data_IF_554905523613
#
_entry.id   IF_554905523613
#
_cell.length_a   1.000
_cell.length_b   1.000
_cell.length_c   1.000
_cell.angle_alpha   90.00
_cell.angle_beta   90.00
_cell.angle_gamma   90.00
#
_symmetry.space_group_name_H-M   'P 1'
#
loop_
_entity.id
_entity.type
_entity.pdbx_description
1 polymer ?
#
# COMPACT_ATOMS: atom_id res chain seq x y z
N UNK A 1 5.98 0.71 0.33
CA UNK A 1 5.54 -0.17 -0.34
C UNK A 1 4.64 0.18 -2.32
N UNK A 2 3.36 0.02 -1.81
CA UNK A 2 2.43 0.08 -2.96
C UNK A 2 2.53 1.12 -3.29
N UNK A 3 2.49 2.69 -3.23
CA UNK A 3 3.01 4.05 -3.95
C UNK A 3 4.90 3.92 -4.39
N UNK A 4 5.19 2.96 -4.00
CA UNK A 4 6.24 2.66 -5.38
C UNK A 4 6.32 2.12 -6.62
N UNK A 5 5.55 0.71 -6.04
CA UNK A 5 5.02 -0.01 -7.39
C UNK A 5 4.19 0.91 -8.20
N UNK A 6 3.47 1.85 -7.72
CA UNK A 6 2.55 2.39 -8.62
C UNK A 6 3.33 3.39 -9.44
N UNK A 7 3.95 4.09 -8.36
CA UNK A 7 5.35 5.52 -9.40
C UNK A 7 6.37 4.79 -10.51
N UNK A 8 6.74 3.13 -10.17
CA UNK A 8 7.27 2.90 -10.84
C UNK A 8 6.58 2.39 -12.36
N UNK A 9 5.45 1.69 -12.27
CA UNK A 9 4.55 1.41 -13.27
C UNK A 9 4.30 3.07 -14.16
N UNK A 10 3.82 4.02 -13.46
CA UNK A 10 3.36 5.22 -14.00
C UNK A 10 4.62 5.82 -14.77
N UNK A 11 6.03 5.94 -13.78
CA UNK A 11 7.24 6.14 -15.19
C UNK A 11 7.14 5.60 -16.12
N UNK A 12 7.38 4.01 -16.05
CA UNK A 12 7.03 3.39 -17.34
C UNK A 12 6.25 2.89 -18.66
N UNK A 13 4.87 3.20 -18.23
CA UNK A 13 3.42 3.62 -18.76
C UNK A 13 3.53 5.15 -19.48
N UNK A 14 4.43 6.02 -18.98
CA UNK A 14 4.41 7.63 -19.32
C UNK A 14 5.99 7.04 -20.39
N UNK A 15 6.30 5.88 -20.96
CA UNK A 15 7.18 5.94 -21.80
C UNK A 15 6.59 5.16 -22.68
N UNK A 16 5.00 4.46 -22.53
CA UNK A 16 4.29 4.05 -23.60
C UNK A 16 4.95 2.28 -23.55
N UNK A 17 5.34 2.08 -22.39
CA UNK A 17 5.53 0.58 -22.05
C UNK A 17 4.50 -0.35 -21.68
N UNK A 18 4.28 -1.12 -22.24
CA UNK A 18 3.21 -2.33 -21.22
C UNK A 18 3.56 -2.91 -19.86
N UNK A 19 2.96 -2.29 -18.93
CA UNK A 19 3.58 -2.85 -17.81
C UNK A 19 2.76 -4.32 -17.17
N UNK A 20 3.12 -4.92 -16.92
CA UNK A 20 2.26 -6.09 -16.17
C UNK A 20 2.71 -6.44 -14.48
N UNK A 21 1.89 -5.93 -13.51
CA UNK A 21 2.22 -6.18 -12.11
C UNK A 21 2.07 -7.48 -11.99
N UNK A 22 3.10 -8.37 -11.19
CA UNK A 22 2.66 -10.13 -10.20
C UNK A 22 3.21 -9.26 -8.54
N UNK A 23 1.84 -10.01 -8.28
CA UNK A 23 1.64 -9.64 -6.42
C UNK A 23 1.67 -10.84 -5.94
N UNK A 24 2.66 -10.64 -5.07
CA UNK A 24 2.42 -11.56 -3.81
C UNK A 24 0.99 -11.90 -3.56
N UNK A 25 0.30 -13.68 -3.81
CA UNK A 25 -1.00 -13.19 -3.62
C UNK A 25 -1.15 -13.19 -1.41
N UNK A 26 -2.97 -13.15 -1.37
CA UNK A 26 -2.90 -13.11 -0.05
C UNK A 26 -3.77 -14.41 0.06
N UNK A 27 -3.17 -16.25 0.31
CA UNK A 27 -4.11 -16.75 0.28
C UNK A 27 -4.85 -17.32 0.99
N UNK A 28 -5.79 -16.56 1.40
CA UNK A 28 -6.98 -16.55 1.87
C UNK A 28 -8.08 -17.44 1.81
N UNK A 29 -8.16 -18.27 0.05
CA UNK A 29 -9.05 -19.23 -0.19
C UNK A 29 -8.59 -20.24 -0.54
N UNK A 30 -9.23 -20.86 -1.75
CA UNK A 30 -8.63 -21.90 -2.58
C UNK A 30 -7.75 -21.58 -3.52
N UNK A 31 -6.20 -22.31 -2.52
CA UNK A 31 -5.33 -22.12 -3.64
C UNK A 31 -5.05 -22.68 -4.85
N UNK A 32 -5.87 -23.66 -5.07
CA UNK A 32 -5.87 -24.47 -6.64
C UNK A 32 -6.59 -23.36 -7.27
N UNK A 33 -7.66 -22.71 -6.88
CA UNK A 33 -8.56 -21.70 -7.84
C UNK A 33 -7.54 -20.40 -7.83
N UNK A 34 -7.00 -20.33 -6.65
CA UNK A 34 -5.75 -19.04 -7.03
C UNK A 34 -4.29 -19.60 -7.50
N UNK A 35 -4.45 -20.60 -8.35
CA UNK A 35 -2.90 -20.67 -9.00
C UNK A 35 -2.44 -19.40 -9.88
N UNK A 36 -3.61 -18.54 -10.70
CA UNK A 36 -3.06 -17.85 -11.61
C UNK A 36 -4.65 -16.74 -12.16
N UNK A 37 -4.54 -15.46 -11.30
CA UNK A 37 -5.54 -14.67 -11.91
C UNK A 37 -5.20 -13.86 -11.94
N UNK A 38 -5.82 -12.76 -13.09
CA UNK A 38 -5.01 -11.54 -13.98
C UNK A 38 -6.41 -10.76 -13.45
N UNK A 39 -5.87 -9.44 -13.24
CA UNK A 39 -7.06 -7.91 -12.86
C UNK A 39 -6.70 -6.99 -13.79
N UNK A 40 -7.62 -7.05 -14.66
CA UNK A 40 -7.41 -5.71 -15.20
C UNK A 40 -8.52 -4.62 -15.41
N UNK A 41 -9.99 -5.21 -15.55
CA UNK A 41 -11.16 -4.22 -14.42
C UNK A 41 -11.69 -4.86 -13.21
N UNK A 42 -12.16 -3.78 -12.92
CA UNK A 42 -12.92 -3.98 -11.55
C UNK A 42 -13.50 -4.77 -11.32
N UNK A 43 -14.48 -5.60 -12.52
CA UNK A 43 -15.44 -6.78 -12.34
C UNK A 43 -14.46 -7.89 -12.45
N UNK A 44 -13.09 -8.15 -12.35
CA UNK A 44 -12.04 -9.21 -11.78
C UNK A 44 -12.37 -9.03 -10.50
N UNK A 45 -12.09 -8.02 -9.70
CA UNK A 45 -12.46 -8.33 -8.55
C UNK A 45 -13.35 -9.42 -7.82
N UNK A 46 -14.81 -9.18 -8.01
CA UNK A 46 -15.89 -10.00 -7.98
C UNK A 46 -15.62 -10.91 -8.42
N UNK A 47 -15.33 -11.31 -10.25
CA UNK A 47 -14.89 -12.53 -10.16
C UNK A 47 -14.01 -13.43 -9.21
N UNK A 48 -12.98 -12.81 -8.85
CA UNK A 48 -12.14 -13.50 -7.79
C UNK A 48 -12.33 -13.47 -6.27
N UNK A 49 -13.83 -13.13 -6.60
CA UNK A 49 -14.10 -12.90 -5.03
C UNK A 49 -12.70 -12.36 -3.43
N UNK A 50 -12.61 -11.26 -4.51
CA UNK A 50 -11.58 -10.38 -3.63
C UNK A 50 -11.59 -9.75 -2.33
N UNK A 51 -11.12 -10.29 -0.98
CA UNK A 51 -11.95 -9.50 0.50
C UNK A 51 -11.27 -7.76 -0.19
N UNK A 52 -11.24 -7.01 1.10
CA UNK A 52 -11.05 -5.83 1.47
C UNK A 52 -9.49 -5.90 1.19
N UNK A 53 -8.84 -6.42 1.77
CA UNK A 53 -7.49 -6.58 1.74
C UNK A 53 -6.37 -6.79 0.46
N UNK A 54 -7.38 -7.79 -0.69
CA UNK A 54 -6.79 -7.86 -1.68
C UNK A 54 -7.34 -6.63 -2.64
N UNK A 55 -8.30 -6.04 -2.24
CA UNK A 55 -8.84 -4.90 -3.18
C UNK A 55 -7.91 -3.50 -2.44
N UNK A 56 -7.24 -3.88 -1.83
CA UNK A 56 -6.40 -2.70 -1.61
C UNK A 56 -4.94 -2.50 -2.21
N UNK A 57 -4.57 -3.78 -2.47
CA UNK A 57 -3.99 -3.68 -3.38
C UNK A 57 -4.19 -3.73 -4.53
N UNK A 58 -5.01 -4.27 -4.92
CA UNK A 58 -5.56 -4.21 -6.87
C UNK A 58 -6.22 -3.16 -7.41
N UNK A 59 -7.07 -2.52 -6.83
CA UNK A 59 -7.82 -1.48 -7.13
C UNK A 59 -7.20 -0.75 -7.37
N UNK A 60 -6.29 0.36 -6.64
CA UNK A 60 -5.28 1.27 -7.14
C UNK A 60 -4.56 0.98 -8.36
N UNK A 61 -4.46 -0.49 -8.67
CA UNK A 61 -3.73 0.02 -10.18
C UNK A 61 -4.60 -0.38 -11.27
N UNK A 62 -5.80 -1.47 -11.14
CA UNK A 62 -6.95 -1.30 -12.20
C UNK A 62 -7.22 0.11 -12.47
N UNK A 63 -7.52 0.82 -11.82
CA UNK A 63 -8.12 2.35 -11.94
C UNK A 63 -7.43 3.25 -12.32
N UNK A 64 -5.80 2.96 -12.71
CA UNK A 64 -4.91 3.72 -13.36
C UNK A 64 -4.66 2.73 -14.63
N UNK A 65 -5.29 1.40 -15.06
CA UNK A 65 -5.17 1.00 -16.54
C UNK A 65 -4.35 0.17 -16.36
N UNK A 66 -3.67 -0.20 -15.32
CA UNK A 66 -1.98 -1.25 -15.23
C UNK A 66 -3.07 -2.34 -14.91
N UNK A 67 -2.68 -3.93 -15.70
CA UNK A 67 -3.03 -4.96 -15.20
C UNK A 67 -2.51 -6.03 -14.27
N UNK A 68 -2.38 -6.68 -13.39
CA UNK A 68 -2.00 -7.40 -12.18
C UNK A 68 -2.24 -8.93 -12.34
N UNK A 69 -1.52 -9.59 -12.27
CA UNK A 69 -1.68 -11.31 -12.22
C UNK A 69 -1.64 -11.07 -10.49
N UNK A 70 -2.32 -12.32 -9.87
CA UNK A 70 -1.28 -12.97 -8.31
C UNK A 70 -1.90 -14.28 -8.68
N UNK A 71 -1.62 -15.12 -7.55
CA UNK A 71 -1.58 -16.46 -7.19
C UNK A 71 -0.25 -16.86 -6.30
N UNK A 72 -0.39 -18.45 -6.76
CA UNK A 72 0.44 -19.43 -5.99
C UNK A 72 1.78 -19.87 -6.73
N UNK A 73 1.14 -20.02 -8.23
CA UNK A 73 2.10 -20.63 -8.89
C UNK A 73 2.85 -19.74 -9.69
N UNK A 74 3.98 -19.33 -9.56
CA UNK A 74 4.38 -18.44 -9.93
C UNK A 74 5.41 -18.30 -11.29
N UNK A 75 5.51 -19.90 -11.66
CA UNK A 75 6.23 -19.84 -13.14
C UNK A 75 4.30 -19.62 -14.39
N UNK A 76 3.27 -20.61 -13.81
CA UNK A 76 2.49 -20.16 -14.35
C UNK A 76 2.23 -18.80 -14.86
N UNK A 77 1.85 -17.85 -13.46
CA UNK A 77 2.14 -16.70 -13.92
C UNK A 77 2.74 -15.92 -14.33
N UNK A 78 4.25 -16.06 -14.49
CA UNK A 78 5.08 -15.60 -15.38
C UNK A 78 4.60 -15.94 -16.60
N UNK A 79 4.19 -16.95 -17.22
CA UNK A 79 4.00 -17.06 -18.40
C UNK A 79 2.88 -16.21 -18.89
N UNK A 80 1.89 -16.33 -18.32
CA UNK A 80 0.40 -16.03 -18.37
C UNK A 80 1.12 -14.21 -18.74
N UNK A 81 1.67 -13.55 -17.28
CA UNK A 81 2.39 -12.59 -17.88
C UNK A 81 2.74 -11.83 -19.07
N UNK A 82 3.73 -12.79 -19.03
CA UNK A 82 4.67 -12.57 -20.66
C UNK A 82 3.34 -12.71 -22.01
N UNK A 83 2.18 -13.39 -21.78
CA UNK A 83 1.56 -13.07 -22.77
C UNK A 83 0.19 -13.06 -23.16
N UNK A 84 0.23 -11.86 -22.11
CA UNK A 84 -0.83 -10.84 -21.62
C UNK A 84 -1.95 -10.31 -22.83
N UNK A 85 -3.13 -10.71 -23.42
CA UNK A 85 -3.77 -10.21 -24.00
C UNK A 85 -3.89 -8.79 -24.52
N UNK A 86 -3.50 -7.77 -23.87
CA UNK A 86 -3.45 -6.61 -23.51
C UNK A 86 -2.07 -5.88 -24.08
N UNK A 87 -0.41 -7.05 -23.46
CA UNK A 87 0.52 -7.42 -24.32
C UNK A 87 1.74 -6.72 -23.14
N UNK A 88 2.48 -7.70 -23.46
CA UNK A 88 3.42 -7.18 -21.83
C UNK A 88 5.18 -6.96 -22.22
N UNK A 89 5.48 -5.64 -21.94
CA UNK A 89 7.17 -5.06 -22.24
C UNK A 89 7.59 -5.27 -20.62
N UNK A 90 6.86 -4.87 -19.90
CA UNK A 90 7.70 -5.13 -18.47
C UNK A 90 7.08 -5.83 -17.35
N UNK A 91 7.35 -6.54 -16.64
CA UNK A 91 6.75 -7.55 -16.09
C UNK A 91 7.53 -6.56 -14.57
N UNK A 92 6.79 -6.30 -13.53
CA UNK A 92 6.82 -5.47 -12.45
C UNK A 92 6.44 -6.43 -11.41
N UNK A 93 7.14 -7.45 -10.31
CA UNK A 93 6.79 -8.44 -9.59
C UNK A 93 7.16 -7.79 -8.07
N UNK A 94 6.30 -7.70 -7.01
CA UNK A 94 5.87 -6.67 -6.27
C UNK A 94 5.63 -8.02 -5.49
N UNK A 95 6.82 -8.04 -4.30
CA UNK A 95 7.12 -9.08 -3.20
C UNK A 95 6.49 -8.39 -1.94
N UNK A 96 5.50 -7.49 -2.21
CA UNK A 96 4.72 -7.33 -0.59
C UNK A 96 5.93 -6.83 0.44
N UNK A 97 5.81 -7.08 2.02
CA UNK A 97 7.26 -7.00 2.96
C UNK A 97 7.42 -8.51 3.19
N UNK A 98 6.66 -9.56 2.41
CA UNK A 98 7.23 -10.92 3.02
C UNK A 98 8.42 -11.56 1.88
N UNK A 99 8.64 -10.86 0.80
CA UNK A 99 9.34 -11.46 0.29
C UNK A 99 10.60 -10.85 -0.44
N UNK A 100 11.31 -11.81 -1.20
CA UNK A 100 12.80 -11.38 -2.10
C UNK A 100 11.95 -12.01 -3.48
N UNK A 101 12.55 -11.54 -4.48
CA UNK A 101 12.13 -11.73 -5.83
C UNK A 101 12.38 -13.54 -6.35
N UNK A 102 10.90 -14.12 -6.34
CA UNK A 102 11.39 -15.51 -7.27
C UNK A 102 11.69 -15.44 -8.71
N UNK A 103 11.32 -14.21 -9.18
CA UNK A 103 12.17 -13.90 -11.03
C UNK A 103 13.46 -13.48 -10.68
N UNK A 104 14.17 -13.88 -11.95
CA UNK A 104 15.35 -13.43 -12.40
C UNK A 104 15.10 -12.16 -13.06
N UNK A 105 15.49 -10.83 -11.98
CA UNK A 105 15.21 -9.61 -12.20
C UNK A 105 16.04 -8.39 -13.13
N UNK A 106 16.01 -8.09 -14.03
CA UNK A 106 16.96 -6.73 -14.66
C UNK A 106 17.53 -5.96 -14.08
N UNK A 107 16.19 -5.24 -13.04
CA UNK A 107 16.11 -4.51 -12.23
C UNK A 107 15.32 -4.76 -10.67
N UNK A 108 16.54 -4.78 -10.06
CA UNK A 108 15.95 -5.39 -7.96
C UNK A 108 16.46 -3.67 -7.47
N UNK A 109 14.99 -3.43 -6.69
CA UNK A 109 14.56 -1.84 -5.77
C UNK A 109 14.33 -2.47 -4.91
N UNK A 110 14.74 -1.95 -3.44
CA UNK A 110 14.49 -2.52 -2.38
C UNK A 110 14.32 -0.89 -1.69
N UNK A 111 12.96 -1.25 -1.11
CA UNK A 111 12.50 -0.38 0.08
C UNK A 111 12.97 -0.20 1.39
N UNK A 112 13.23 0.39 2.12
CA UNK A 112 13.95 0.73 3.50
C UNK A 112 13.35 1.76 4.39
N UNK A 113 12.51 1.35 5.38
CA UNK A 113 12.01 2.34 6.02
C UNK A 113 12.30 2.79 7.47
N UNK A 114 13.01 4.42 7.66
CA UNK A 114 13.94 4.61 8.59
C UNK A 114 12.81 5.21 9.67
N UNK A 115 11.86 4.76 9.85
CA UNK A 115 10.90 4.58 10.89
C UNK A 115 10.66 3.56 11.93
N UNK A 116 11.40 2.50 11.20
CA UNK A 116 11.96 0.66 11.41
C UNK A 116 13.10 0.25 11.36
N UNK A 117 14.50 1.48 11.52
CA UNK A 117 15.45 1.06 11.55
C UNK A 117 16.21 -0.31 11.89
N UNK A 118 16.99 -0.71 10.97
CA UNK A 118 17.21 -2.49 10.97
C UNK A 118 16.81 -3.20 10.76
N UNK A 119 15.39 -2.98 10.18
CA UNK A 119 14.98 -4.00 9.55
C UNK A 119 15.10 -4.28 8.10
N UNK A 120 16.11 -3.33 7.31
CA UNK A 120 16.69 -3.92 6.29
C UNK A 120 17.94 -4.25 6.83
N UNK A 121 18.52 -5.08 7.69
CA UNK A 121 19.15 -5.89 8.70
C UNK A 121 19.22 -6.92 9.38
N UNK A 122 17.74 -6.83 9.92
CA UNK A 122 17.24 -7.84 10.83
C UNK A 122 16.02 -8.78 11.00
N UNK A 123 15.18 -7.72 10.14
CA UNK A 123 13.87 -8.74 9.85
C UNK A 123 14.32 -9.50 8.62
N UNK A 124 13.75 -10.67 8.54
CA UNK A 124 13.41 -11.00 6.78
C UNK A 124 12.59 -10.80 6.17
N UNK A 125 12.74 -10.65 4.88
CA UNK A 125 13.73 -10.74 4.00
C UNK A 125 14.45 -9.74 3.69
N UNK A 126 14.40 -8.55 4.67
CA UNK A 126 14.90 -7.64 4.25
C UNK A 126 16.18 -7.23 4.30
N UNK A 127 17.23 -8.27 4.99
CA UNK A 127 18.66 -7.80 4.51
C UNK A 127 19.09 -8.81 3.18
N UNK A 128 18.24 -9.28 2.86
CA UNK A 128 18.42 -10.51 1.32
C UNK A 128 17.90 -9.38 0.13
N UNK A 129 17.02 -8.30 0.78
CA UNK A 129 16.89 -7.72 -0.55
C UNK A 129 17.95 -6.38 -0.44
N UNK A 130 18.29 -6.06 0.96
CA UNK A 130 19.67 -4.95 0.51
C UNK A 130 20.61 -5.67 -0.39
N UNK A 131 20.77 -6.85 -0.12
CA UNK A 131 21.84 -7.71 -0.51
C UNK A 131 22.02 -7.64 -2.10
N UNK A 132 20.37 -7.73 -2.56
CA UNK A 132 20.73 -8.03 -3.98
C UNK A 132 20.25 -6.86 -4.75
N UNK A 133 19.80 -5.42 -4.47
CA UNK A 133 19.18 -4.06 -4.68
C UNK A 133 20.26 -4.04 -5.65
N UNK A 134 19.95 -3.29 -7.00
CA UNK A 134 20.88 -2.57 -7.82
C UNK A 134 20.42 -0.98 -7.16
N UNK A 135 19.04 -0.54 -6.79
CA UNK A 135 18.59 0.65 -6.01
C UNK A 135 17.84 0.24 -4.65
N UNK A 136 18.24 1.25 -4.13
CA UNK A 136 17.81 0.87 -2.27
C UNK A 136 16.85 2.52 -1.89
N UNK A 137 15.51 2.68 -2.17
CA UNK A 137 14.81 3.38 -1.54
C UNK A 137 14.87 3.96 -0.41
N UNK A 138 15.31 4.77 0.48
CA UNK A 138 14.82 5.49 1.66
C UNK A 138 13.63 6.09 1.76
N UNK A 139 12.60 5.49 2.21
CA UNK A 139 11.26 6.28 1.95
C UNK A 139 10.56 6.99 3.35
N UNK A 140 9.98 8.37 3.25
CA UNK A 140 9.23 8.54 4.61
C UNK A 140 10.44 9.28 5.02
N UNK A 141 11.68 10.13 4.63
CA UNK A 141 12.77 10.83 5.51
C UNK A 141 12.64 12.30 5.65
N UNK A 142 11.38 12.45 5.54
CA UNK A 142 10.48 13.53 5.89
C UNK A 142 9.75 13.81 7.18
N UNK A 143 9.43 12.45 7.52
CA UNK A 143 8.85 11.89 8.60
C UNK A 143 9.75 11.14 9.72
N UNK A 144 11.12 10.81 9.32
CA UNK A 144 11.41 10.02 10.19
C UNK A 144 12.83 11.08 10.69
N UNK A 145 13.28 10.85 11.97
CA UNK A 145 14.75 11.01 12.62
C UNK A 145 15.95 10.87 12.27
N UNK A 146 16.51 12.20 12.32
CA UNK A 146 17.71 12.17 11.44
C UNK A 146 18.68 11.37 11.44
N UNK A 147 18.88 10.59 13.10
CA UNK A 147 19.82 9.66 13.55
C UNK A 147 19.14 8.40 13.19
N UNK A 148 17.94 7.45 12.73
CA UNK A 148 17.41 6.86 12.20
C UNK A 148 17.77 6.62 10.78
N UNK A 149 17.31 7.86 9.89
CA UNK A 149 18.08 7.77 8.45
C UNK A 149 19.51 7.75 8.80
N UNK A 150 20.36 8.19 9.48
CA UNK A 150 22.01 8.10 9.07
C UNK A 150 22.12 6.31 9.78
N UNK A 151 21.30 5.81 10.45
CA UNK A 151 21.73 4.41 10.81
C UNK A 151 21.34 3.46 9.45
N UNK A 152 19.79 3.77 9.09
CA UNK A 152 19.72 3.23 7.90
C UNK A 152 20.61 3.04 6.90
N UNK A 153 21.37 4.42 6.60
CA UNK A 153 22.33 4.48 5.32
C UNK A 153 23.73 3.58 5.84
N UNK A 154 24.04 4.08 6.88
CA UNK A 154 25.10 2.90 7.59
C UNK A 154 24.85 1.58 7.27
N UNK A 155 23.95 0.50 7.74
CA UNK A 155 23.64 -0.29 7.81
C UNK A 155 23.83 -0.87 5.66
N UNK A 156 22.74 0.40 5.17
CA UNK A 156 22.89 -0.01 3.82
C UNK A 156 24.46 -0.01 3.06
N UNK A 157 25.16 0.98 3.53
CA UNK A 157 26.63 1.01 3.19
C UNK A 157 27.51 -0.46 3.16
N UNK A 158 27.19 -0.63 4.80
CA UNK A 158 27.84 -2.05 4.89
C UNK A 158 27.64 -3.09 4.57
N UNK A 159 26.32 -3.57 3.87
CA UNK A 159 25.66 -4.77 3.27
C UNK A 159 25.73 -4.75 2.06
N UNK A 160 25.69 -3.41 0.78
CA UNK A 160 25.61 -3.46 -0.56
C UNK A 160 25.85 -1.78 -0.71
N UNK A 161 27.25 -1.66 -0.50
CA UNK A 161 28.20 -0.22 -0.94
C UNK A 161 27.71 -0.12 -2.41
N UNK A 162 27.72 -0.97 -3.39
CA UNK A 162 27.30 -0.88 -4.88
C UNK A 162 25.89 -0.18 -5.72
N UNK A 163 25.01 -0.61 -4.24
CA UNK A 163 23.32 -0.18 -4.29
C UNK A 163 23.52 1.30 -4.95
N UNK A 164 22.68 1.90 -5.74
CA UNK A 164 22.34 3.33 -5.76
C UNK A 164 21.22 3.63 -4.66
N UNK A 165 21.66 4.40 -3.75
CA UNK A 165 21.33 4.85 -2.44
C UNK A 165 19.78 6.33 -3.34
N UNK A 166 18.36 6.05 -2.97
CA UNK A 166 17.57 7.07 -3.29
C UNK A 166 16.67 7.26 -2.43
N UNK A 167 16.72 8.82 -1.95
CA UNK A 167 15.78 9.27 -1.18
C UNK A 167 15.00 10.03 -1.47
N UNK A 168 13.59 9.24 -0.64
CA UNK A 168 12.40 9.72 -1.17
C UNK A 168 11.24 9.71 0.45
N UNK A 169 10.39 10.59 -0.13
CA UNK A 169 9.33 10.80 0.77
C UNK A 169 7.88 10.27 0.89
N UNK A 170 6.92 10.53 1.38
CA UNK A 170 5.69 9.71 1.28
C UNK A 170 4.45 11.08 1.44
N UNK A 171 4.79 12.21 0.86
CA UNK A 171 3.72 13.17 0.87
C UNK A 171 2.35 12.62 0.87
N UNK A 172 1.88 13.19 1.93
CA UNK A 172 0.01 12.89 1.75
C UNK A 172 -0.87 14.31 0.94
N UNK A 173 -1.47 13.47 0.42
CA UNK A 173 -2.84 14.79 -0.42
C UNK A 173 -4.31 13.91 0.01
N UNK A 174 -5.08 14.77 0.17
CA UNK A 174 -6.75 15.04 0.53
C UNK A 174 -7.30 15.79 -0.78
N UNK A 175 -8.13 14.73 -1.20
CA UNK A 175 -9.48 15.17 -1.84
C UNK A 175 -9.76 17.02 -2.01
N UNK A 176 -10.47 16.81 -0.66
CA UNK A 176 -10.95 17.74 -0.15
C UNK A 176 -10.71 18.05 1.63
N UNK A 177 -9.69 18.82 1.41
CA UNK A 177 -8.61 19.29 2.81
C UNK A 177 -10.33 20.29 3.61
N UNK A 178 -10.63 20.78 3.24
CA UNK A 178 -12.01 21.36 3.50
C UNK A 178 -13.06 20.74 4.96
N UNK A 179 -13.39 19.38 4.49
CA UNK A 179 -14.01 18.78 5.04
C UNK A 179 -12.98 18.34 6.50
N UNK A 180 -11.88 18.45 6.68
CA UNK A 180 -10.74 18.33 8.06
C UNK A 180 -11.29 19.58 8.74
N UNK A 181 -9.95 20.40 8.05
CA UNK A 181 -10.18 21.52 8.87
C UNK A 181 -11.15 21.88 9.71
N UNK A 182 -10.92 22.11 11.23
CA UNK A 182 -11.61 22.74 11.90
C UNK A 182 -12.90 21.53 12.36
N UNK A 183 -13.26 20.50 11.74
CA UNK A 183 -13.83 19.60 12.00
C UNK A 183 -13.75 18.61 12.86
N UNK A 184 -14.36 17.73 13.76
CA UNK A 184 -14.58 16.38 14.70
C UNK A 184 -14.85 15.46 13.36
N UNK A 185 -13.68 14.68 13.10
CA UNK A 185 -13.63 13.67 12.15
C UNK A 185 -13.38 12.50 12.56
N UNK A 186 -14.36 11.24 11.94
CA UNK A 186 -13.60 10.04 12.11
C UNK A 186 -12.98 9.50 11.18
N UNK A 187 -11.40 8.82 11.67
CA UNK A 187 -10.98 8.10 10.73
C UNK A 187 -10.86 6.82 10.22
N UNK A 188 -11.16 6.43 9.01
CA UNK A 188 -11.04 4.89 8.70
C UNK A 188 -9.53 4.39 8.04
N UNK A 189 -8.56 3.32 8.08
CA UNK A 189 -7.67 3.26 7.86
C UNK A 189 -7.41 2.09 7.53
N UNK A 190 -6.54 1.68 7.06
CA UNK A 190 -5.98 -0.13 6.71
C UNK A 190 -6.22 -0.40 7.91
N UNK A 191 -6.39 -1.70 7.40
CA UNK A 191 -7.00 -2.85 8.61
C UNK A 191 -5.52 -3.43 9.24
N UNK A 192 -5.34 -3.86 8.58
CA UNK A 192 -3.52 -4.42 8.33
C UNK A 192 -2.60 -3.67 9.16
N UNK A 193 -2.62 -2.29 8.79
CA UNK A 193 -2.03 -0.91 9.82
C UNK A 193 -1.72 -1.42 11.23
N UNK A 194 -3.05 -1.39 11.51
CA UNK A 194 -3.90 -1.33 12.81
C UNK A 194 -3.58 -2.27 13.81
N UNK A 195 -4.13 -3.73 12.89
CA UNK A 195 -3.93 -5.01 13.50
C UNK A 195 -2.69 -5.75 13.70
N UNK A 196 -1.94 -6.53 12.23
CA UNK A 196 -0.78 -7.54 12.50
C UNK A 196 0.33 -6.20 11.89
N UNK A 197 0.39 -5.23 10.99
CA UNK A 197 1.30 -4.02 11.03
C UNK A 197 1.93 -3.57 11.69
N UNK A 198 1.28 -3.42 13.24
CA UNK A 198 2.45 -2.76 14.46
C UNK A 198 2.65 -1.54 14.66
N UNK A 199 1.26 -0.58 13.91
CA UNK A 199 1.91 0.81 13.73
C UNK A 199 0.04 1.44 14.47
N UNK A 200 0.80 2.75 15.59
CA UNK A 200 -0.76 3.51 15.83
C UNK A 200 -0.92 4.55 15.49
N UNK A 201 -0.81 4.64 13.92
CA UNK A 201 -1.02 5.70 13.35
C UNK A 201 -0.86 5.29 11.72
N UNK A 202 -1.87 5.78 11.08
CA UNK A 202 -2.12 5.66 9.59
C UNK A 202 -2.27 6.63 9.06
N UNK A 203 -2.71 6.45 7.79
CA UNK A 203 -2.29 7.68 6.82
C UNK A 203 -3.75 8.40 7.07
N UNK A 204 -4.84 7.88 7.35
CA UNK A 204 -5.61 9.71 7.37
C UNK A 204 -5.76 10.21 8.66
N UNK A 205 -5.22 8.99 9.69
CA UNK A 205 -4.63 10.06 10.86
C UNK A 205 -3.47 11.06 11.15
N UNK A 206 -2.72 10.75 10.20
CA UNK A 206 -1.69 11.96 9.82
C UNK A 206 -1.97 13.24 9.20
N UNK A 207 -3.31 12.87 7.71
CA UNK A 207 -3.91 13.90 7.16
C UNK A 207 -4.47 14.41 7.96
N UNK A 208 -5.44 13.84 8.97
CA UNK A 208 -6.55 14.98 9.64
C UNK A 208 -5.73 16.08 10.57
N UNK A 209 -4.32 15.29 11.40
CA UNK A 209 -3.72 16.00 12.41
C UNK A 209 -2.85 17.27 10.69
N UNK A 210 -1.76 17.10 9.61
CA UNK A 210 -1.77 17.81 8.95
C UNK A 210 -2.72 19.16 8.44
N UNK A 211 -4.20 18.49 8.35
CA UNK A 211 -4.93 19.55 7.40
C UNK A 211 -6.10 19.96 8.70
N UNK A 212 -5.57 20.06 10.25
CA UNK A 212 -6.18 20.79 11.56
C UNK A 212 -7.54 20.20 11.80
N UNK A 213 -7.85 18.88 11.70
CA UNK A 213 -9.22 18.50 12.40
C UNK A 213 -8.96 18.74 14.04
N UNK A 214 -10.26 19.19 14.23
CA UNK A 214 -10.59 19.99 15.23
C UNK A 214 -10.56 18.74 16.95
N UNK A 215 -10.56 17.41 16.54
CA UNK A 215 -10.97 16.23 17.20
C UNK A 215 -11.15 14.83 16.04
N UNK A 216 -10.34 13.94 16.29
CA UNK A 216 -10.43 12.70 16.10
C UNK A 216 -11.97 11.94 16.81
N UNK A 217 -12.84 11.18 16.42
CA UNK A 217 -13.96 10.47 16.73
C UNK A 217 -13.62 9.23 17.68
N UNK A 218 -13.57 8.92 18.60
CA UNK A 218 -13.50 7.22 18.79
C UNK A 218 -14.65 7.08 18.57
N UNK A 219 -14.60 5.63 17.23
CA UNK A 219 -15.85 5.28 17.22
C UNK A 219 -16.23 3.97 18.19
N UNK A 220 -15.63 3.81 19.54
CA UNK A 220 -16.04 2.60 20.47
C UNK A 220 -18.03 2.82 20.72
N UNK A 221 -18.21 3.81 20.99
CA UNK A 221 -19.47 4.24 21.16
C UNK A 221 -20.69 3.18 20.54
N UNK A 222 -20.07 3.47 18.90
CA UNK A 222 -21.15 3.43 17.94
C UNK A 222 -20.70 1.98 17.00
N UNK A 223 -19.54 1.36 17.39
CA UNK A 223 -19.11 -0.10 17.05
C UNK A 223 -20.64 -1.12 16.80
N UNK A 224 -20.74 -1.68 15.29
CA UNK A 224 -21.79 -2.82 15.18
C UNK A 224 -21.07 -4.50 15.28
N UNK A 225 -21.92 -5.08 15.59
CA UNK A 225 -21.66 -6.32 15.21
C UNK A 225 -20.00 -6.79 15.72
N UNK A 226 -19.21 -7.59 14.92
CA UNK A 226 -17.93 -7.82 14.92
C UNK A 226 -17.08 -6.98 15.25
N UNK A 227 -16.94 -5.78 14.74
CA UNK A 227 -16.31 -4.14 15.36
C UNK A 227 -15.98 -4.59 16.35
N UNK A 228 -17.56 -4.72 17.79
CA UNK A 228 -16.95 -4.51 18.88
C UNK A 228 -15.93 -5.78 18.92
N UNK A 229 -16.09 -7.29 19.04
CA UNK A 229 -15.10 -7.93 19.02
C UNK A 229 -13.40 -7.44 18.95
N UNK A 230 -13.60 -7.01 17.27
CA UNK A 230 -12.32 -6.20 17.04
C UNK A 230 -11.54 -5.53 17.68
N UNK A 231 -11.86 -4.56 18.49
CA UNK A 231 -11.85 -3.68 19.50
C UNK A 231 -11.55 -4.23 20.94
N UNK A 232 -12.04 -5.46 20.82
CA UNK A 232 -12.06 -6.03 22.74
C UNK A 232 -10.50 -7.10 22.05
N UNK A 233 -10.02 -7.36 20.71
CA UNK A 233 -8.70 -8.28 20.18
C UNK A 233 -7.60 -7.55 20.39
N UNK A 234 -7.96 -5.95 19.82
CA UNK A 234 -7.13 -4.98 19.55
C UNK A 234 -7.59 -3.62 20.42
N UNK A 235 -6.65 -3.89 21.81
CA UNK A 235 -7.13 -2.88 22.36
C UNK A 235 -6.53 -1.65 22.23
N UNK A 236 -5.17 -1.73 21.82
CA UNK A 236 -4.74 -0.70 21.12
C UNK A 236 -4.37 0.27 20.03
N UNK A 237 -5.34 -0.23 19.39
CA UNK A 237 -6.16 0.45 18.04
C UNK A 237 -6.51 2.17 18.11
N UNK A 238 -6.69 2.31 19.62
CA UNK A 238 -6.76 3.61 19.74
C UNK A 238 -8.44 3.90 19.33
N UNK A 239 -8.70 5.81 18.68
CA UNK A 239 -9.71 5.88 18.39
C UNK A 239 -9.85 5.92 16.65
N UNK A 240 -9.29 5.11 16.28
CA UNK A 240 -9.35 4.62 14.93
C UNK A 240 -9.88 3.23 14.50
N UNK A 241 -10.86 3.17 12.93
CA UNK A 241 -11.57 2.99 13.16
C UNK A 241 -10.80 1.27 11.54
N UNK A 242 -9.87 0.25 11.73
CA UNK A 242 -10.16 -0.33 11.24
C UNK A 242 -11.13 -0.71 10.16
N UNK A 243 -10.76 -0.90 8.74
CA UNK A 243 -11.46 -0.89 7.46
C UNK A 243 -11.46 -3.11 7.68
N UNK A 244 -12.27 -3.43 8.26
CA UNK A 244 -12.57 -4.75 8.00
C UNK A 244 -13.60 -5.05 7.78
N UNK A 245 -12.95 -6.38 6.02
CA UNK A 245 -14.29 -6.72 5.85
C UNK A 245 -13.87 -7.81 4.51
N UNK A 246 -13.62 -9.09 5.57
CA UNK A 246 -13.28 -10.15 5.14
C UNK A 246 -14.79 -10.96 4.51
N UNK A 247 -15.86 -10.55 5.23
CA UNK A 247 -17.25 -11.24 4.94
C UNK A 247 -18.37 -10.02 4.33
N UNK A 248 -19.76 -10.13 4.41
CA UNK A 248 -20.69 -9.36 3.63
C UNK A 248 -20.42 -8.98 5.18
N UNK A 249 -21.10 -9.98 6.39
CA UNK A 249 -21.10 -9.27 7.80
C UNK A 249 -20.02 -8.44 8.40
N UNK A 250 -18.90 -8.13 7.80
CA UNK A 250 -18.23 -7.08 8.62
C UNK A 250 -18.24 -5.97 7.34
N UNK A 251 -18.45 -5.94 6.30
CA UNK A 251 -19.07 -4.87 5.50
C UNK A 251 -20.05 -4.28 6.12
N UNK A 252 -21.24 -4.96 6.23
CA UNK A 252 -22.14 -4.08 7.18
C UNK A 252 -22.01 -4.14 8.16
N UNK A 253 -21.86 -4.48 9.38
CA UNK A 253 -21.06 -3.52 10.68
C UNK A 253 -19.86 -2.71 10.39
N UNK A 254 -19.12 -2.23 9.33
CA UNK A 254 -18.13 -1.43 8.83
C UNK A 254 -19.27 0.27 8.42
N UNK A 255 -20.03 0.03 7.67
CA UNK A 255 -20.80 0.71 7.13
C UNK A 255 -22.28 1.23 8.26
N UNK A 256 -22.85 0.67 9.29
CA UNK A 256 -23.10 0.54 10.32
C UNK A 256 -22.40 1.67 11.22
N UNK A 257 -21.25 1.15 11.45
CA UNK A 257 -20.20 2.00 12.69
C UNK A 257 -20.13 3.25 12.11
N UNK A 258 -19.56 3.15 10.48
CA UNK A 258 -19.36 4.75 10.19
C UNK A 258 -20.73 5.95 10.15
N UNK A 259 -21.59 4.91 10.00
CA UNK A 259 -23.12 5.82 9.51
C UNK A 259 -23.66 6.17 11.46
N UNK A 260 -23.31 5.69 12.21
CA UNK A 260 -23.73 5.96 13.22
C UNK A 260 -23.12 6.64 14.14
N UNK A 261 -21.73 7.06 13.66
CA UNK A 261 -20.69 7.44 14.21
C UNK A 261 -20.79 9.24 14.39
N UNK A 262 -20.95 10.23 15.47
CA UNK A 262 -21.55 11.03 15.74
C UNK A 262 -20.14 11.90 15.48
N UNK A 263 -19.80 12.40 14.03
CA UNK A 263 -18.89 13.43 13.20
C UNK A 263 -19.42 14.21 12.43
N UNK A 264 -18.38 15.23 11.92
CA UNK A 264 -18.78 16.24 10.85
C UNK A 264 -18.38 15.55 9.65
N UNK A 265 -17.54 14.65 9.27
CA UNK A 265 -16.92 14.27 8.20
C UNK A 265 -16.10 12.91 8.41
N UNK A 266 -15.81 11.89 7.86
CA UNK A 266 -14.46 10.68 7.22
C UNK A 266 -14.06 11.03 6.78
N UNK A 267 -12.65 11.03 7.47
CA UNK A 267 -11.62 10.48 6.64
C UNK A 267 -11.02 9.22 6.13
N UNK A 268 -10.68 8.77 5.07
CA UNK A 268 -10.57 7.74 4.56
C UNK A 268 -9.25 7.73 3.87
N UNK A 269 -8.24 6.74 5.03
CA UNK A 269 -7.34 6.31 4.88
C UNK A 269 -6.88 5.33 4.07
N UNK A 270 -7.77 4.56 3.86
CA UNK A 270 -7.88 3.26 2.77
C UNK A 270 -6.96 3.36 1.55
N UNK A 271 -6.23 2.51 0.87
CA UNK A 271 -5.96 2.41 -0.59
C UNK A 271 -7.05 2.58 -1.57
N UNK A 272 -7.89 1.50 -1.04
CA UNK A 272 -9.27 1.41 -1.81
C UNK A 272 -10.24 2.73 -1.55
N UNK A 273 -10.86 2.84 -2.56
CA UNK A 273 -12.04 3.74 -3.06
C UNK A 273 -13.65 2.67 -1.71
N UNK A 274 -12.65 3.23 -0.44
CA UNK A 274 -14.15 2.54 0.67
C UNK A 274 -15.53 2.68 -0.20
N UNK A 275 -15.52 4.04 -0.42
CA UNK A 275 -17.33 4.12 -0.81
C UNK A 275 -17.95 3.29 -2.09
N UNK A 276 -16.71 2.49 -2.95
CA UNK A 276 -17.14 1.47 -4.02
C UNK A 276 -17.66 0.74 -3.36
N UNK A 277 -17.42 0.33 -1.66
CA UNK A 277 -18.06 -1.07 -0.91
C UNK A 277 -19.05 -0.73 0.48
N UNK A 278 -19.05 0.27 0.87
CA UNK A 278 -19.76 0.87 1.63
C UNK A 278 -20.63 1.93 1.51
N UNK A 279 -21.61 2.47 1.83
CA UNK A 279 -22.44 2.99 1.99
C UNK A 279 -22.41 4.50 2.96
N UNK A 280 -21.39 5.27 2.74
CA UNK A 280 -20.88 6.23 3.34
C UNK A 280 -21.84 8.02 3.42
N UNK A 281 -22.70 8.15 4.52
CA UNK A 281 -23.87 9.19 4.27
C UNK A 281 -23.36 10.14 4.78
N UNK A 282 -22.54 10.12 5.54
CA UNK A 282 -21.44 11.50 6.04
C UNK A 282 -20.52 12.44 4.84
N UNK A 283 -20.38 13.61 4.75
CA UNK A 283 -19.23 14.23 3.90
C UNK A 283 -17.63 13.31 4.34
N UNK A 284 -16.97 12.85 3.34
CA UNK A 284 -16.43 12.11 3.15
C UNK A 284 -15.04 12.87 2.34
N UNK A 285 -13.82 12.74 2.75
CA UNK A 285 -12.47 12.88 1.89
C UNK A 285 -11.65 11.55 1.70
N UNK A 286 -10.51 10.98 0.86
CA UNK A 286 -10.10 10.01 0.63
C UNK A 286 -8.63 11.20 0.59
N UNK A 287 -7.67 9.86 1.49
CA UNK A 287 -6.55 10.39 1.68
C UNK A 287 -5.37 9.41 1.00
N UNK A 288 -4.39 10.28 0.04
CA UNK A 288 -3.67 9.21 -0.79
C UNK A 288 -1.96 9.84 -0.69
N UNK A 289 -1.13 8.99 -1.01
CA UNK A 289 0.32 9.14 -0.70
C UNK A 289 0.60 8.57 -1.89
N UNK A 290 2.12 8.67 -2.46
CA UNK A 290 2.52 9.28 -3.51
C UNK A 290 3.98 9.58 -2.97
N UNK A 291 4.69 8.33 -3.75
CA UNK A 291 6.23 8.28 -3.59
C UNK A 291 6.88 9.41 -4.30
N UNK A 292 7.54 10.26 -4.14
CA UNK A 292 8.51 11.55 -4.11
C UNK A 292 10.03 11.29 -4.00
N UNK A 293 10.62 11.39 -4.69
CA UNK A 293 12.61 11.18 -4.82
C UNK A 293 12.52 12.74 -4.49
N UNK A 294 13.58 12.53 -3.36
CA UNK A 294 14.70 13.67 -3.25
C UNK A 294 15.54 13.99 -3.55
N UNK A 295 15.94 14.74 -4.20
CA UNK A 295 17.55 15.26 -4.73
C UNK A 295 17.55 14.06 -6.02
N UNK A 296 19.01 13.97 -6.34
CA UNK A 296 19.48 13.48 -7.17
C UNK A 296 20.66 12.01 -6.11
N UNK A 297 20.66 10.51 -6.51
CA UNK A 297 20.14 10.26 -7.51
C UNK A 297 18.58 9.70 -7.66
N UNK A 298 17.44 9.94 -8.69
CA UNK A 298 15.96 9.65 -8.48
C UNK A 298 15.90 8.49 -8.96
N UNK A 299 14.83 8.30 -8.60
CA UNK A 299 13.73 7.14 -9.00
C UNK A 299 13.38 7.16 -10.60
N UNK A 300 13.32 8.29 -11.42
CA UNK A 300 13.12 8.48 -12.13
C UNK A 300 14.43 8.39 -13.27
N UNK A 301 15.61 8.80 -12.93
CA UNK A 301 16.79 8.73 -13.58
C UNK A 301 17.10 7.02 -13.85
N UNK A 302 17.13 5.98 -12.63
CA UNK A 302 16.99 4.94 -12.49
C UNK A 302 16.16 4.19 -13.56
N UNK A 303 14.78 4.59 -13.59
CA UNK A 303 13.56 3.71 -14.44
C UNK A 303 13.84 4.51 -16.32
N UNK A 304 14.37 5.79 -16.43
CA UNK A 304 14.94 6.15 -17.51
C UNK A 304 16.58 5.66 -18.28
N UNK A 305 17.52 5.35 -17.48
CA UNK A 305 18.16 3.94 -17.10
C UNK A 305 17.63 2.73 -18.04
N UNK A 306 17.11 2.44 -16.91
CA UNK A 306 16.73 0.88 -17.17
C UNK A 306 15.80 0.99 -18.60
N UNK A 307 15.16 1.81 -18.53
CA UNK A 307 14.02 2.06 -20.13
C UNK A 307 14.85 1.74 -21.04
N UNK A 308 16.04 2.73 -20.94
CA UNK A 308 16.83 2.95 -22.76
C UNK A 308 18.00 2.11 -23.15
N UNK A 309 18.08 0.64 -21.77
CA UNK A 309 18.90 -0.45 -21.87
C UNK A 309 18.07 -1.51 -22.92
N UNK A 310 16.94 -1.63 -23.32
CA UNK A 310 15.91 -2.67 -23.53
C UNK A 310 15.80 -2.24 -24.98
#
# INVERSE_FOLDING_TARGET
>A
KSQTTRKVIELLMEKGLKVVAVRHPMPYGDLAKQAVQRFAVLDDLVKHECTIEEMEEYEPHIVRGNVIYAGVDYEAILRAAENDPDGCDVILWDGGNNDFSFYHADLYLTLVDPLRPGHESLYYPGEVNVLLADGIIINKIDSAAPDDIQMVRENIERLNPKATVIDAASPIRVDNPGLIKGKRVLVVEDGPTLTHGGMKIGAGTVAAKKFGAAELIDPRPFLAGKLAETFEIYPGIGSLLPAMGYSEQQLRDLETTINNTVCDAVVIGTPIDLSRIVNIKHPYTRVHYDLQSIGEPSLEQMIDDFASKR
#
